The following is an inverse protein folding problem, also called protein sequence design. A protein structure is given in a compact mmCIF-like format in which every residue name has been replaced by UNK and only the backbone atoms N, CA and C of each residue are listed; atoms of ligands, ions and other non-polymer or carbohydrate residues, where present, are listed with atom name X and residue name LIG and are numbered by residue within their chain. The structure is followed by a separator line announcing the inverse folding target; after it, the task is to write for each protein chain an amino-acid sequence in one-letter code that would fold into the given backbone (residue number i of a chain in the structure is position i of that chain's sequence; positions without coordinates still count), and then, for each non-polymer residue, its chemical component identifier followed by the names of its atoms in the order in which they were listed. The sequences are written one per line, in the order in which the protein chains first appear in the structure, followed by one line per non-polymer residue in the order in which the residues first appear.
data_IF_163707589115
#
_entry.id   IF_163707589115
#
_cell.length_a   1.000
_cell.length_b   1.000
_cell.length_c   1.000
_cell.angle_alpha   90.00
_cell.angle_beta   90.00
_cell.angle_gamma   90.00
#
_symmetry.space_group_name_H-M   'P 1'
#
loop_
_entity.id
_entity.type
_entity.pdbx_description
1 polymer ?
#
# COMPACT_ATOMS: atom_id res chain seq x y z
N UNK A 1 -40.34 60.06 15.83
CA UNK A 1 -39.05 59.28 16.15
C UNK A 1 -39.92 58.00 17.14
N UNK A 2 -39.66 56.74 16.26
CA UNK A 2 -39.78 55.66 17.11
C UNK A 2 -38.61 55.40 17.83
N UNK A 3 -38.37 55.00 18.97
CA UNK A 3 -37.09 53.78 19.00
C UNK A 3 -36.92 52.37 19.01
N UNK A 4 -35.95 51.98 18.79
CA UNK A 4 -36.44 50.54 17.97
C UNK A 4 -36.16 49.65 19.79
N UNK A 5 -36.97 48.92 19.80
CA UNK A 5 -37.10 47.42 21.22
C UNK A 5 -36.04 46.81 20.71
N UNK A 6 -34.54 47.35 21.66
CA UNK A 6 -33.87 45.91 21.58
C UNK A 6 -34.45 44.97 22.66
N UNK A 7 -34.90 44.19 21.97
CA UNK A 7 -35.48 43.09 22.26
C UNK A 7 -34.29 41.88 22.53
N UNK A 8 -33.41 41.77 23.26
CA UNK A 8 -31.92 40.81 23.74
C UNK A 8 -32.91 40.01 24.53
N UNK A 9 -32.87 39.01 23.49
CA UNK A 9 -33.49 37.43 24.32
C UNK A 9 -32.73 36.99 25.39
N UNK A 10 -33.29 36.42 26.54
CA UNK A 10 -32.51 36.14 28.00
C UNK A 10 -31.90 35.46 27.50
N UNK A 11 -30.42 34.61 27.78
CA UNK A 11 -29.85 33.97 27.46
C UNK A 11 -30.47 32.56 28.03
N UNK A 12 -30.34 31.43 27.57
CA UNK A 12 -30.62 30.32 28.03
C UNK A 12 -30.27 29.77 29.50
N UNK A 13 -30.57 29.04 30.67
CA UNK A 13 -30.64 29.35 31.90
C UNK A 13 -29.78 27.72 31.40
N UNK A 14 -28.88 27.61 32.66
CA UNK A 14 -27.74 26.55 32.60
C UNK A 14 -28.67 25.33 32.46
N UNK A 15 -29.20 25.46 33.27
CA UNK A 15 -30.14 24.28 33.76
C UNK A 15 -31.12 23.75 32.08
N UNK A 16 -31.24 24.90 31.38
CA UNK A 16 -31.98 24.50 29.67
C UNK A 16 -31.29 23.92 29.03
N UNK A 17 -29.70 25.00 28.93
CA UNK A 17 -28.84 24.41 28.11
C UNK A 17 -28.32 22.31 28.37
N UNK A 18 -28.25 22.18 29.69
CA UNK A 18 -27.99 21.01 29.92
C UNK A 18 -28.73 20.34 29.82
N UNK A 19 -30.10 20.33 29.67
CA UNK A 19 -30.74 19.43 28.97
C UNK A 19 -31.04 19.13 28.01
N UNK A 20 -30.80 20.72 26.54
CA UNK A 20 -30.43 20.54 25.06
C UNK A 20 -29.35 19.79 24.72
N UNK A 21 -28.24 19.67 25.63
CA UNK A 21 -27.01 19.18 25.25
C UNK A 21 -27.49 17.22 25.94
N UNK A 22 -28.40 16.78 26.85
CA UNK A 22 -28.60 15.58 27.33
C UNK A 22 -29.96 15.42 26.39
N UNK A 23 -30.33 15.98 25.92
CA UNK A 23 -31.61 15.37 24.67
C UNK A 23 -30.81 15.23 23.41
N UNK A 24 -29.65 16.32 23.06
CA UNK A 24 -28.98 15.63 21.74
C UNK A 24 -27.85 14.67 22.26
N UNK A 25 -27.34 14.46 22.83
CA UNK A 25 -27.20 12.61 23.37
C UNK A 25 -27.95 11.40 23.05
N UNK A 26 -28.47 11.72 23.80
CA UNK A 26 -29.91 10.59 23.90
C UNK A 26 -30.09 10.28 22.43
N UNK A 27 -30.53 11.59 21.29
CA UNK A 27 -30.94 11.53 20.52
C UNK A 27 -29.65 10.31 19.35
N UNK A 28 -28.42 11.33 19.60
CA UNK A 28 -27.08 10.52 18.72
C UNK A 28 -27.09 8.96 18.80
N UNK A 29 -27.11 8.62 20.90
CA UNK A 29 -27.33 7.74 20.71
C UNK A 29 -27.85 6.08 20.32
N UNK A 30 -29.19 7.45 20.38
CA UNK A 30 -30.48 5.95 19.53
C UNK A 30 -30.15 5.95 18.16
N UNK A 31 -29.93 6.94 17.19
CA UNK A 31 -29.53 7.25 16.13
C UNK A 31 -28.42 5.82 16.06
N UNK A 32 -26.89 6.30 16.63
CA UNK A 32 -26.06 5.40 16.45
C UNK A 32 -26.08 3.93 16.65
N UNK A 33 -27.00 3.63 17.45
CA UNK A 33 -27.33 2.47 18.01
C UNK A 33 -28.42 1.57 16.69
N UNK A 34 -29.67 2.52 16.56
CA UNK A 34 -30.14 2.23 15.11
C UNK A 34 -29.40 2.00 13.89
N UNK A 35 -27.97 2.23 13.56
CA UNK A 35 -27.20 2.21 12.28
C UNK A 35 -26.41 1.03 12.72
N UNK A 36 -26.54 0.92 13.58
CA UNK A 36 -25.60 -0.30 14.32
C UNK A 36 -26.13 -1.74 14.38
N UNK A 37 -27.80 -1.44 14.09
CA UNK A 37 -28.34 -2.77 13.65
C UNK A 37 -29.06 -3.31 12.18
N UNK A 38 -28.94 -1.89 11.57
CA UNK A 38 -29.09 -2.13 10.34
C UNK A 38 -28.27 -2.41 9.17
N UNK A 39 -26.85 -1.79 9.68
CA UNK A 39 -25.43 -1.83 8.78
C UNK A 39 -24.99 -3.41 8.98
N UNK A 40 -24.95 -3.75 7.70
CA UNK A 40 -24.23 -5.35 7.63
C UNK A 40 -22.62 -5.29 9.04
N UNK A 41 -22.66 -6.31 9.08
CA UNK A 41 -21.59 -6.41 9.96
C UNK A 41 -20.32 -5.86 9.33
N UNK A 42 -19.08 -5.74 9.99
CA UNK A 42 -17.51 -5.58 8.97
C UNK A 42 -17.33 -6.46 8.22
N UNK A 43 -17.55 -8.29 8.89
CA UNK A 43 -17.40 -9.42 8.16
C UNK A 43 -18.37 -10.07 7.35
N UNK A 44 -19.08 -8.77 6.86
CA UNK A 44 -20.56 -9.59 6.03
C UNK A 44 -19.75 -9.20 4.49
N UNK A 45 -19.82 -10.88 3.86
CA UNK A 45 -18.92 -10.97 2.19
C UNK A 45 -19.84 -11.81 1.66
N UNK A 46 -19.38 -11.65 0.40
CA UNK A 46 -19.89 -12.88 -0.36
C UNK A 46 -18.52 -13.78 -0.89
N UNK A 47 -19.11 -14.61 -0.37
CA UNK A 47 -17.68 -15.84 -0.19
C UNK A 47 -17.80 -16.34 -1.82
N UNK A 48 -18.17 -15.83 -2.71
CA UNK A 48 -18.06 -16.34 -3.94
C UNK A 48 -17.23 -15.57 -5.34
N UNK A 49 -16.61 -14.20 -4.20
CA UNK A 49 -15.98 -13.00 -4.67
C UNK A 49 -14.28 -13.28 -4.03
N UNK A 50 -13.70 -12.42 -4.91
CA UNK A 50 -11.90 -12.46 -4.48
C UNK A 50 -12.02 -10.93 -4.23
N UNK A 51 -11.60 -11.07 -2.82
CA UNK A 51 -11.30 -9.94 -1.96
C UNK A 51 -9.94 -9.39 -1.76
N UNK A 52 -9.25 -10.34 -1.88
CA UNK A 52 -7.45 -10.15 -1.98
C UNK A 52 -6.95 -8.88 -2.86
N UNK A 53 -7.37 -9.23 -3.65
CA UNK A 53 -6.60 -8.35 -4.57
C UNK A 53 -7.82 -6.76 -5.43
N UNK A 54 -8.78 -6.60 -4.63
CA UNK A 54 -9.19 -5.65 -4.42
C UNK A 54 -8.94 -3.98 -3.89
N UNK A 55 -8.15 -3.30 -4.90
CA UNK A 55 -7.35 -2.37 -4.58
C UNK A 55 -8.94 -0.87 -4.32
N UNK A 56 -8.65 -0.79 -2.71
CA UNK A 56 -9.63 0.02 -1.71
C UNK A 56 -8.99 0.40 -0.20
N UNK A 57 -8.74 1.79 -0.43
CA UNK A 57 -8.80 2.60 1.14
C UNK A 57 -9.73 1.38 2.25
N UNK A 58 -10.93 1.62 1.93
CA UNK A 58 -11.78 1.38 2.85
C UNK A 58 -11.65 -0.02 3.17
N UNK A 59 -11.34 -1.16 1.92
CA UNK A 59 -10.74 -2.39 2.31
C UNK A 59 -9.48 -2.33 3.59
N UNK A 60 -8.85 -1.52 3.29
CA UNK A 60 -7.49 -1.86 3.88
C UNK A 60 -7.82 -0.82 5.23
N UNK A 61 -8.49 -0.36 5.46
CA UNK A 61 -8.82 0.16 6.67
C UNK A 61 -9.69 -0.59 8.15
N UNK A 62 -10.61 -1.46 6.89
CA UNK A 62 -11.16 -2.38 8.02
C UNK A 62 -10.33 -3.58 8.15
N UNK A 63 -9.78 -3.66 8.72
CA UNK A 63 -8.78 -5.16 9.61
C UNK A 63 -9.46 -6.14 9.91
N UNK A 64 -10.52 -5.90 10.05
CA UNK A 64 -11.66 -7.38 10.16
C UNK A 64 -12.38 -7.53 8.73
N UNK A 65 -13.10 -7.12 7.87
CA UNK A 65 -13.08 -7.16 6.85
C UNK A 65 -12.09 -8.06 5.67
N UNK A 66 -11.05 -7.18 6.08
CA UNK A 66 -9.86 -7.82 5.29
C UNK A 66 -9.23 -9.09 5.56
N UNK A 67 -9.35 -9.15 6.75
CA UNK A 67 -8.66 -10.92 7.35
C UNK A 67 -9.49 -11.72 7.02
N UNK A 68 -11.17 -11.45 7.54
CA UNK A 68 -12.29 -12.37 7.38
C UNK A 68 -12.56 -12.47 5.98
N UNK A 69 -12.31 -11.92 4.73
CA UNK A 69 -12.26 -12.00 3.27
C UNK A 69 -10.53 -12.89 2.98
N UNK A 70 -9.81 -12.84 3.03
CA UNK A 70 -8.15 -12.99 3.00
C UNK A 70 -8.44 -14.35 2.54
N UNK A 71 -7.71 -14.96 1.69
CA UNK A 71 -7.57 -16.47 1.11
C UNK A 71 -6.76 -17.12 2.37
N UNK A 72 -6.58 -18.56 2.70
CA UNK A 72 -6.27 -19.00 3.34
C UNK A 72 -4.23 -19.04 2.86
N UNK A 73 -3.94 -19.20 1.85
CA UNK A 73 -2.27 -18.93 0.84
C UNK A 73 -2.65 -17.46 1.18
N UNK A 74 -2.96 -16.46 1.79
CA UNK A 74 -3.45 -14.85 1.55
C UNK A 74 -2.01 -14.38 2.14
N UNK A 75 -1.13 -13.56 1.73
CA UNK A 75 -0.45 -12.93 2.28
C UNK A 75 -0.46 -11.53 2.16
N UNK A 76 -0.44 -10.64 3.17
CA UNK A 76 -0.15 -8.98 3.33
C UNK A 76 0.55 -8.44 1.65
N UNK A 77 -0.44 -7.69 1.24
CA UNK A 77 1.26 -7.00 0.37
C UNK A 77 0.95 -5.55 0.66
N UNK A 78 1.72 -4.98 1.12
CA UNK A 78 1.92 -3.50 1.66
C UNK A 78 2.06 -2.78 0.59
N UNK A 79 1.38 -1.51 -0.13
CA UNK A 79 2.10 -0.92 -1.07
C UNK A 79 1.36 0.38 -1.33
N UNK A 80 0.77 0.82 -2.59
CA UNK A 80 0.07 2.10 -2.91
C UNK A 80 -0.74 1.96 -4.40
N UNK A 81 0.05 2.81 -5.63
CA UNK A 81 -1.35 2.94 -6.34
C UNK A 81 -0.76 1.79 -8.03
N UNK A 82 0.43 0.73 -7.87
CA UNK A 82 0.92 -0.55 -8.18
C UNK A 82 -0.32 -1.47 -8.13
N UNK A 83 -0.88 -1.30 -7.13
CA UNK A 83 -1.95 -2.09 -6.85
C UNK A 83 -3.62 -2.10 -7.83
N UNK A 84 -3.69 -0.48 -8.47
CA UNK A 84 -4.47 -0.30 -9.30
C UNK A 84 -4.24 -0.88 -10.29
N UNK A 85 -3.21 -1.62 -11.17
CA UNK A 85 -2.92 -2.03 -12.16
C UNK A 85 -4.25 -3.69 -12.10
N UNK A 86 -5.05 -3.33 -13.20
CA UNK A 86 -5.47 -4.81 -12.98
C UNK A 86 -5.41 -5.43 -14.15
N UNK A 87 -6.02 -6.94 -14.16
CA UNK A 87 -5.61 -7.61 -15.36
C UNK A 87 -6.54 -7.53 -16.71
N UNK A 88 -6.67 -6.34 -16.86
CA UNK A 88 -7.23 -5.75 -18.01
C UNK A 88 -6.20 -4.98 -18.90
N UNK A 89 -5.58 -4.48 -17.56
CA UNK A 89 -4.07 -3.67 -18.39
C UNK A 89 -3.12 -4.35 -18.61
N UNK A 90 -2.64 -5.33 -17.48
CA UNK A 90 -1.42 -5.99 -17.56
C UNK A 90 -1.58 -7.37 -17.33
N UNK A 91 -2.54 -7.64 -17.87
CA UNK A 91 -2.58 -9.70 -17.85
C UNK A 91 -1.76 -10.67 -16.82
N UNK A 92 -0.46 -9.78 -16.59
CA UNK A 92 0.53 -10.90 -16.02
C UNK A 92 0.63 -10.36 -14.39
N UNK A 93 -0.34 -9.64 -14.13
CA UNK A 93 -0.74 -9.01 -12.27
C UNK A 93 -0.94 -9.80 -11.98
N UNK A 94 -0.89 -9.80 -10.30
CA UNK A 94 -0.71 -10.82 -9.30
C UNK A 94 -2.70 -11.12 -9.19
N UNK A 95 -3.47 -10.08 -9.83
CA UNK A 95 -5.34 -10.67 -9.03
C UNK A 95 -5.44 -11.57 -10.72
N UNK A 96 -4.64 -11.84 -12.05
CA UNK A 96 -5.02 -12.80 -12.80
C UNK A 96 -4.08 -14.36 -12.68
N UNK A 97 -2.78 -14.08 -12.11
CA UNK A 97 -1.87 -15.02 -12.10
C UNK A 97 -1.97 -15.77 -10.71
N UNK A 98 -2.24 -15.16 -9.49
CA UNK A 98 -2.48 -16.10 -8.46
C UNK A 98 -3.79 -15.70 -8.23
N UNK A 99 -4.54 -14.52 -8.20
CA UNK A 99 -6.25 -14.61 -7.80
C UNK A 99 -6.86 -15.45 -8.27
N UNK A 100 -6.91 -15.82 -10.36
CA UNK A 100 -7.38 -16.66 -10.41
C UNK A 100 -7.29 -18.15 -10.46
N UNK A 101 -6.14 -18.25 -10.13
CA UNK A 101 -5.71 -19.84 -9.82
C UNK A 101 -5.64 -20.05 -8.15
N UNK A 102 -4.63 -21.44 -7.87
CA UNK A 102 -4.98 -21.96 -6.42
C UNK A 102 -3.29 -22.49 -6.43
N UNK A 103 -2.53 -21.48 -7.01
CA UNK A 103 -0.67 -21.93 -6.65
C UNK A 103 -0.91 -21.59 -5.63
N UNK A 104 -0.94 -21.71 -4.22
CA UNK A 104 -0.04 -21.68 -3.07
C UNK A 104 -0.01 -20.33 -2.66
N UNK A 105 0.03 -19.52 -3.30
CA UNK A 105 0.19 -17.95 -2.41
C UNK A 105 -0.55 -17.08 -3.32
N UNK A 106 -1.45 -16.06 -2.73
CA UNK A 106 -2.16 -14.92 -2.62
C UNK A 106 -1.90 -13.92 -2.14
N UNK A 107 -1.87 -12.54 -2.28
CA UNK A 107 -1.45 -11.49 -2.19
C UNK A 107 -2.86 -10.85 -2.01
N UNK A 108 -2.76 -10.24 -0.94
CA UNK A 108 -4.08 -9.38 0.09
C UNK A 108 -3.37 -8.11 0.42
N UNK A 109 -4.02 -7.46 -1.16
CA UNK A 109 -3.69 -5.86 -1.31
C UNK A 109 -3.82 -5.32 -0.04
N UNK A 110 -3.24 -4.11 0.51
CA UNK A 110 -3.13 -3.66 1.84
C UNK A 110 -2.54 -2.16 1.28
N UNK A 111 -3.23 -0.87 1.01
CA UNK A 111 -2.98 0.14 0.70
C UNK A 111 -3.15 0.83 -1.07
N UNK A 112 -3.32 2.19 -0.62
CA UNK A 112 -3.61 2.97 -2.27
C UNK A 112 -2.37 4.11 -2.63
N UNK A 113 -2.90 5.02 -3.81
CA UNK A 113 -2.21 5.99 -4.12
C UNK A 113 -1.78 6.75 -2.97
N UNK A 114 -0.50 7.39 -2.79
CA UNK A 114 -0.01 8.08 -1.57
C UNK A 114 0.36 7.58 -0.23
N UNK A 115 0.34 6.37 -0.35
CA UNK A 115 0.48 5.45 0.93
C UNK A 115 1.88 5.02 1.26
N UNK A 116 2.81 5.89 1.53
CA UNK A 116 4.41 5.91 1.41
C UNK A 116 4.41 5.20 3.09
N UNK A 117 5.51 5.20 3.22
CA UNK A 117 6.09 4.51 4.34
C UNK A 117 5.86 4.03 5.92
N UNK A 118 5.24 5.65 6.36
CA UNK A 118 4.51 5.51 7.52
C UNK A 118 3.27 4.94 7.80
N UNK A 119 2.21 5.41 6.06
CA UNK A 119 1.30 4.49 6.49
C UNK A 119 1.38 3.19 6.58
N UNK A 120 1.92 2.93 5.71
CA UNK A 120 2.35 0.80 5.99
C UNK A 120 2.77 0.89 7.11
N UNK A 121 3.67 1.16 7.83
CA UNK A 121 4.41 1.21 9.08
C UNK A 121 2.82 0.76 10.29
N UNK A 122 2.13 2.31 10.05
CA UNK A 122 1.20 1.80 11.00
C UNK A 122 -0.34 0.87 10.69
N UNK A 123 -0.28 0.66 9.40
CA UNK A 123 -1.24 -0.57 8.86
C UNK A 123 -0.54 -2.00 9.51
N UNK A 124 1.01 -2.39 8.94
CA UNK A 124 1.69 -3.34 9.71
C UNK A 124 1.50 -3.38 10.56
N UNK A 125 1.42 -2.51 11.82
CA UNK A 125 1.15 -2.48 13.33
C UNK A 125 -0.56 -2.93 13.69
N UNK A 126 -1.49 -2.45 13.07
CA UNK A 126 -2.63 -2.18 13.06
C UNK A 126 -2.93 -4.55 12.75
N UNK A 127 -2.44 -4.61 11.71
CA UNK A 127 -2.28 -6.07 10.62
C UNK A 127 -1.64 -7.16 11.87
N UNK A 128 -0.38 -6.74 12.18
CA UNK A 128 0.90 -7.98 11.79
C UNK A 128 0.25 -8.81 13.16
N UNK A 129 -0.28 -8.66 14.45
CA UNK A 129 -0.79 -9.71 15.31
C UNK A 129 -1.86 -10.78 15.07
N UNK A 130 -2.83 -9.96 14.13
CA UNK A 130 -4.08 -11.00 13.53
C UNK A 130 -3.84 -12.14 12.87
N UNK A 131 -3.05 -11.19 11.73
CA UNK A 131 -2.75 -12.25 10.30
C UNK A 131 -1.91 -13.28 10.46
N UNK A 132 -2.04 -14.46 9.96
CA UNK A 132 -2.15 -16.08 9.52
C UNK A 132 -0.72 -16.19 9.14
N UNK A 133 -0.38 -15.96 8.09
CA UNK A 133 0.78 -15.66 7.24
C UNK A 133 1.55 -14.64 7.64
N UNK A 134 2.90 -14.98 8.57
CA UNK A 134 4.00 -14.08 8.51
C UNK A 134 5.13 -13.31 7.78
N UNK A 135 5.47 -13.92 6.77
CA UNK A 135 5.74 -13.64 5.50
C UNK A 135 4.92 -12.16 4.84
N UNK A 136 5.08 -11.45 4.10
CA UNK A 136 4.37 -9.89 3.76
C UNK A 136 5.40 -9.74 2.80
N UNK A 137 4.89 -8.96 2.03
CA UNK A 137 5.35 -7.99 0.72
C UNK A 137 5.48 -6.59 1.13
N UNK A 138 6.15 -5.47 0.85
CA UNK A 138 6.22 -4.20 0.73
C UNK A 138 6.76 -3.95 -0.58
N UNK A 139 5.49 -3.19 -1.63
CA UNK A 139 6.72 -2.46 -2.94
C UNK A 139 7.24 -1.13 -2.56
N UNK A 140 8.13 -1.04 -3.16
CA UNK A 140 8.99 -0.06 -2.49
C UNK A 140 8.90 1.01 -3.75
N UNK A 141 7.99 2.01 -4.10
CA UNK A 141 8.27 3.14 -5.09
C UNK A 141 9.44 4.05 -4.88
N UNK A 142 10.52 4.29 -5.85
CA UNK A 142 10.94 5.15 -5.32
C UNK A 142 10.66 6.68 -5.75
N UNK A 143 9.50 7.03 -6.15
CA UNK A 143 8.97 8.08 -5.90
C UNK A 143 8.83 8.69 -4.91
N UNK A 144 8.18 7.61 -3.90
CA UNK A 144 8.50 7.97 -2.38
C UNK A 144 9.18 8.31 -1.80
N UNK A 145 10.48 8.59 -2.41
CA UNK A 145 11.84 8.41 -1.66
C UNK A 145 12.38 9.99 -2.69
N UNK A 146 11.71 10.74 -3.62
CA UNK A 146 11.92 11.92 -4.37
C UNK A 146 12.03 13.19 -3.30
N UNK A 147 13.15 14.00 -3.36
CA UNK A 147 13.42 15.37 -2.69
C UNK A 147 11.73 16.06 -2.13
N UNK A 148 12.25 16.55 -0.91
CA UNK A 148 10.98 16.40 0.31
C UNK A 148 9.93 15.81 0.65
N UNK A 149 10.38 14.24 0.30
CA UNK A 149 10.10 12.89 1.25
C UNK A 149 8.51 12.91 0.18
N UNK A 150 8.59 12.79 -1.19
CA UNK A 150 7.80 12.47 -2.27
C UNK A 150 6.69 12.96 -2.24
N UNK A 151 5.51 12.63 -1.77
CA UNK A 151 3.88 12.87 -1.72
C UNK A 151 3.52 12.40 0.07
N UNK A 152 4.54 12.94 0.87
CA UNK A 152 4.03 12.43 2.24
C UNK A 152 3.03 14.50 2.81
N UNK A 153 2.72 15.15 1.93
CA UNK A 153 1.90 16.38 2.17
C UNK A 153 0.23 15.70 2.21
N UNK A 154 0.30 14.49 1.47
CA UNK A 154 -0.90 13.53 1.01
C UNK A 154 -1.63 13.11 2.54
N UNK A 155 -0.38 12.67 3.32
CA UNK A 155 -0.55 11.77 4.33
C UNK A 155 -1.80 11.89 5.46
N UNK A 156 -2.17 13.27 5.78
CA UNK A 156 -3.16 13.63 6.26
C UNK A 156 -4.34 13.20 5.99
N UNK A 157 -4.67 13.37 4.50
CA UNK A 157 -5.60 12.69 3.40
C UNK A 157 -5.82 11.46 3.42
N UNK A 158 -5.28 10.63 3.87
CA UNK A 158 -4.97 9.27 3.90
C UNK A 158 -4.85 8.32 5.48
N UNK A 159 -4.76 8.94 6.03
CA UNK A 159 -4.71 8.92 7.41
C UNK A 159 -5.94 7.80 8.17
N UNK A 160 -5.97 6.82 8.31
CA UNK A 160 -6.90 5.92 9.16
C UNK A 160 -6.79 6.17 10.71
N UNK A 161 -8.14 7.08 11.11
CA UNK A 161 -7.92 6.76 12.70
C UNK A 161 -8.27 4.66 13.08
N UNK A 162 -8.86 4.18 12.48
CA UNK A 162 -8.93 2.82 12.82
C UNK A 162 -7.75 2.35 12.74
N UNK A 163 -6.68 2.26 11.97
CA UNK A 163 -5.10 1.53 11.66
C UNK A 163 -4.36 2.06 12.87
N UNK A 164 -4.48 3.41 13.03
CA UNK A 164 -3.85 4.54 13.91
C UNK A 164 -4.07 3.77 15.58
N UNK A 165 -5.61 3.18 15.63
CA UNK A 165 -5.84 3.19 16.98
C UNK A 165 -5.21 1.48 17.05
N UNK A 166 -5.97 0.68 16.31
CA UNK A 166 -5.57 -0.34 16.20
C UNK A 166 -3.73 -0.44 16.55
N UNK A 167 -2.90 -0.04 16.01
CA UNK A 167 -1.32 0.25 15.96
C UNK A 167 -1.29 0.64 17.25
N UNK A 168 -1.38 1.45 18.30
CA UNK A 168 -1.62 2.24 19.63
C UNK A 168 -1.88 1.28 20.15
N UNK A 169 -3.09 0.33 19.99
CA UNK A 169 -3.48 -0.56 20.95
C UNK A 169 -2.87 -1.74 20.84
N UNK A 170 -1.82 -2.02 19.97
CA UNK A 170 -1.13 -3.27 19.81
C UNK A 170 -0.41 -3.60 20.60
N UNK A 171 0.49 -4.13 21.81
CA UNK A 171 0.60 -4.82 22.67
C UNK A 171 2.46 -5.28 22.24
N UNK A 172 2.30 -5.57 21.28
CA UNK A 172 3.71 -6.40 20.55
C UNK A 172 4.92 -5.06 20.02
N UNK A 173 4.03 -3.71 20.26
CA UNK A 173 4.52 -2.52 19.78
C UNK A 173 4.96 -1.76 20.63
N UNK A 174 6.58 -1.69 20.44
CA UNK A 174 7.04 -0.96 21.54
C UNK A 174 6.52 0.89 21.49
N UNK A 175 6.96 1.30 22.99
CA UNK A 175 6.41 2.67 23.30
C UNK A 175 7.02 3.83 22.72
N UNK A 176 8.52 3.42 22.05
CA UNK A 176 9.41 4.01 21.09
C UNK A 176 8.73 4.20 19.94
N UNK A 177 8.46 3.16 19.34
CA UNK A 177 8.42 3.03 18.01
C UNK A 177 6.82 3.76 17.94
N UNK A 178 5.86 3.41 19.05
CA UNK A 178 4.49 4.50 19.08
C UNK A 178 4.76 5.73 18.92
N UNK A 179 5.92 6.31 19.95
CA UNK A 179 6.23 7.83 20.50
C UNK A 179 6.84 7.94 18.81
N UNK A 180 7.77 7.28 18.03
CA UNK A 180 8.36 8.09 16.65
C UNK A 180 6.94 8.54 15.31
N UNK A 181 5.70 6.99 15.62
CA UNK A 181 4.99 7.38 14.63
C UNK A 181 3.91 8.52 15.00
N UNK A 182 3.41 8.58 16.57
CA UNK A 182 2.76 9.77 17.00
C UNK A 182 3.01 10.74 16.31
N UNK A 183 4.88 10.58 16.63
CA UNK A 183 5.36 12.31 16.09
C UNK A 183 5.08 12.83 14.85
N UNK A 184 5.58 11.88 13.76
CA UNK A 184 5.21 11.70 12.54
C UNK A 184 3.70 12.30 12.33
N UNK A 185 3.14 11.45 12.66
CA UNK A 185 1.86 11.85 12.15
C UNK A 185 0.97 13.33 12.47
N UNK A 186 1.31 13.63 13.67
CA UNK A 186 1.08 15.33 14.04
C UNK A 186 2.06 16.18 13.26
N UNK A 187 3.63 15.68 12.76
CA UNK A 187 4.47 16.82 11.95
C UNK A 187 3.28 16.55 10.45
N UNK A 188 3.11 15.66 9.96
CA UNK A 188 2.82 15.36 8.75
C UNK A 188 0.94 15.42 8.55
N UNK A 189 0.42 16.84 9.81
CA UNK A 189 -0.91 17.50 9.84
C UNK A 189 -2.13 16.73 10.74
N UNK A 190 -2.06 15.85 10.89
CA UNK A 190 -2.86 15.31 12.03
C UNK A 190 -3.19 15.68 13.33
N UNK A 191 -4.28 16.13 13.37
CA UNK A 191 -4.83 17.05 14.89
C UNK A 191 -3.99 15.63 16.01
N UNK A 192 -3.94 16.88 17.04
CA UNK A 192 -2.72 16.47 18.37
C UNK A 192 -4.32 15.67 19.16
N UNK A 193 -5.52 16.32 19.02
CA UNK A 193 -6.61 15.33 20.14
C UNK A 193 -6.58 14.20 19.18
N UNK A 194 -6.71 13.62 18.06
CA UNK A 194 -6.69 12.41 17.24
C UNK A 194 -5.85 11.44 18.04
N UNK A 195 -4.78 11.91 17.94
CA UNK A 195 -3.57 11.13 18.46
C UNK A 195 -4.34 10.94 19.74
N UNK A 196 -3.85 12.36 20.92
CA UNK A 196 -4.34 11.66 21.95
C UNK A 196 -5.46 11.12 22.62
N UNK A 197 -6.33 11.12 21.65
CA UNK A 197 -7.21 9.83 21.77
C UNK A 197 -7.12 8.20 21.26
N UNK A 198 -6.80 8.48 20.61
CA UNK A 198 -5.54 6.93 20.55
C UNK A 198 -4.83 6.37 21.78
N UNK A 199 -3.93 7.63 21.85
CA UNK A 199 -3.09 6.75 23.26
C UNK A 199 -4.14 7.15 24.63
N UNK A 200 -5.34 7.38 24.71
CA UNK A 200 -6.34 7.93 25.42
C UNK A 200 -5.34 8.66 26.48
N UNK A 201 -4.67 9.91 26.29
CA UNK A 201 -3.82 10.56 27.36
C UNK A 201 -4.65 11.00 28.43
N UNK A 202 -5.50 11.33 28.07
CA UNK A 202 -6.72 12.07 29.21
C UNK A 202 -8.26 11.24 29.67
N UNK A 203 -8.77 11.15 30.74
CA UNK A 203 -10.37 10.32 30.42
C UNK A 203 -10.95 10.71 29.77
N UNK A 204 -11.09 12.61 29.04
CA UNK A 204 -11.68 12.55 28.16
C UNK A 204 -11.44 12.08 26.59
N UNK A 205 -10.04 12.02 26.25
CA UNK A 205 -9.61 11.21 25.52
C UNK A 205 -9.79 9.75 25.34
N UNK A 206 -10.48 9.31 26.60
CA UNK A 206 -10.61 7.85 26.58
C UNK A 206 -11.97 7.51 25.92
N UNK A 207 -12.93 8.57 26.65
CA UNK A 207 -14.41 8.76 26.29
C UNK A 207 -14.81 9.58 24.73
N UNK A 208 -13.69 10.45 24.00
CA UNK A 208 -13.52 10.45 22.75
C UNK A 208 -13.14 9.15 21.93
N UNK A 209 -11.90 8.44 22.24
CA UNK A 209 -11.84 7.07 21.50
C UNK A 209 -12.92 6.31 21.09
N UNK A 210 -13.83 6.09 22.40
CA UNK A 210 -15.09 4.90 22.43
C UNK A 210 -15.75 5.49 21.72
N UNK A 211 -16.14 6.61 21.48
CA UNK A 211 -17.15 7.61 20.11
C UNK A 211 -16.54 7.15 18.99
N UNK A 212 -15.73 7.91 19.19
CA UNK A 212 -14.13 7.37 17.23
C UNK A 212 -14.76 6.13 16.95
N UNK A 213 -14.14 5.19 18.09
CA UNK A 213 -14.27 3.64 17.64
C UNK A 213 -15.72 3.35 16.49
N UNK A 214 -16.53 4.21 17.44
CA UNK A 214 -18.28 3.41 17.23
C UNK A 214 -18.85 4.45 15.58
N UNK A 215 -18.08 5.21 15.87
CA UNK A 215 -18.36 6.01 14.39
C UNK A 215 -17.72 5.43 13.38
N UNK A 216 -16.27 5.21 13.19
CA UNK A 216 -15.06 4.85 12.06
C UNK A 216 -16.32 3.29 11.95
N UNK A 217 -16.77 2.46 13.08
CA UNK A 217 -17.30 1.06 12.71
C UNK A 217 -18.63 1.37 11.66
N UNK A 218 -19.26 2.18 11.77
CA UNK A 218 -20.67 2.19 11.74
C UNK A 218 -19.86 3.10 9.85
N UNK A 219 -19.42 3.88 10.12
CA UNK A 219 -18.56 4.50 8.26
C UNK A 219 -18.09 3.24 7.51
N UNK A 220 -16.96 2.37 8.23
CA UNK A 220 -16.80 1.52 7.02
C UNK A 220 -17.76 0.66 6.93
N UNK A 221 -18.70 -0.14 8.05
CA UNK A 221 -19.85 -0.98 7.69
C UNK A 221 -20.90 -0.37 6.29
N UNK A 222 -20.88 1.41 6.75
CA UNK A 222 -21.65 1.77 5.54
C UNK A 222 -21.40 1.62 4.27
N UNK A 223 -19.87 1.65 3.67
CA UNK A 223 -19.03 1.79 2.91
C UNK A 223 -18.80 0.06 2.07
N UNK A 224 -18.61 -0.70 2.97
CA UNK A 224 -17.56 -2.16 2.63
C UNK A 224 -18.98 -2.39 1.81
N UNK A 225 -20.54 -2.26 1.29
CA UNK A 225 -21.51 -3.15 0.37
C UNK A 225 -20.54 -2.32 -1.06
N UNK A 226 -19.79 -1.04 -1.14
CA UNK A 226 -19.20 -0.63 -2.31
C UNK A 226 -18.03 -1.34 -2.63
N UNK A 227 -16.88 -1.96 -1.36
CA UNK A 227 -16.29 -2.90 -1.72
C UNK A 227 -16.56 -3.84 -2.81
N UNK A 228 -17.82 -4.93 -1.44
CA UNK A 228 -18.17 -6.23 -2.20
C UNK A 228 -18.70 -6.15 -3.97
N UNK A 229 -19.20 -4.92 -4.31
CA UNK A 229 -20.03 -4.83 -5.33
C UNK A 229 -18.52 -4.53 -6.03
N UNK A 230 -17.53 -4.18 -5.65
CA UNK A 230 -16.39 -4.10 -7.21
C UNK A 230 -15.52 -5.36 -7.05
N UNK A 231 -15.36 -6.27 -6.32
CA UNK A 231 -14.85 -7.51 -6.01
C UNK A 231 -14.98 -8.45 -7.22
N UNK A 232 -14.54 -8.84 -7.56
CA UNK A 232 -14.96 -9.83 -8.87
C UNK A 232 -15.25 -11.21 -8.46
N UNK A 233 -15.82 -11.91 -9.09
CA UNK A 233 -16.82 -12.82 -8.78
C UNK A 233 -14.91 -14.06 -9.11
N UNK A 234 -15.38 -15.42 -8.08
CA UNK A 234 -13.48 -16.02 -8.29
C UNK A 234 -13.68 -16.76 -9.86
N UNK A 235 -12.57 -16.59 -10.37
CA UNK A 235 -12.82 -17.76 -11.48
C UNK A 235 -12.97 -19.05 -11.20
N UNK A 236 -13.98 -19.74 -12.35
CA UNK A 236 -14.00 -21.47 -12.69
C UNK A 236 -12.66 -22.01 -11.48
N UNK A 237 -11.64 -21.62 -12.19
CA UNK A 237 -10.64 -22.57 -11.88
C UNK A 237 -10.62 -22.19 -10.08
N UNK A 238 -10.15 -21.02 -9.60
CA UNK A 238 -10.39 -20.76 -8.13
C UNK A 238 -11.21 -21.01 -7.35
N UNK A 239 -12.54 -20.90 -8.01
CA UNK A 239 -14.06 -21.72 -7.02
C UNK A 239 -13.62 -23.15 -6.94
N UNK A 240 -13.34 -24.12 -8.15
CA UNK A 240 -13.14 -25.22 -7.86
C UNK A 240 -12.30 -25.28 -6.85
N UNK A 241 -11.25 -24.51 -6.42
CA UNK A 241 -10.54 -25.02 -5.18
C UNK A 241 -8.96 -25.75 -6.06
N UNK A 242 -9.11 -26.62 -6.67
CA UNK A 242 -8.21 -27.49 -6.93
C UNK A 242 -6.55 -27.29 -7.29
N UNK A 243 -5.94 -27.16 -6.85
CA UNK A 243 -4.50 -27.22 -6.92
C UNK A 243 -3.95 -27.11 -8.36
N UNK A 244 -3.56 -25.68 -8.94
CA UNK A 244 -3.31 -25.76 -10.44
C UNK A 244 -1.73 -25.83 -10.49
N UNK A 245 -0.98 -25.98 -9.21
CA UNK A 245 0.47 -25.99 -8.69
C UNK A 245 0.97 -25.05 -9.22
N UNK A 246 2.72 -24.27 -9.10
CA UNK A 246 3.49 -23.64 -9.45
C UNK A 246 3.25 -22.17 -11.01
N UNK A 247 3.37 -21.29 -10.57
CA UNK A 247 2.91 -20.64 -11.91
C UNK A 247 4.05 -21.11 -13.10
N UNK A 248 3.92 -21.09 -14.88
CA UNK A 248 4.98 -21.00 -15.29
C UNK A 248 5.56 -20.17 -15.82
N UNK A 249 6.39 -19.37 -14.62
CA UNK A 249 7.12 -18.47 -14.90
C UNK A 249 7.97 -17.93 -16.44
N UNK A 250 7.90 -19.13 -17.38
CA UNK A 250 9.15 -18.74 -18.44
C UNK A 250 8.06 -18.69 -19.13
N UNK A 251 7.08 -18.90 -19.22
CA UNK A 251 5.29 -19.00 -20.14
C UNK A 251 4.82 -17.86 -19.80
N UNK A 252 5.13 -17.00 -18.73
CA UNK A 252 4.11 -16.17 -17.89
C UNK A 252 5.12 -14.67 -18.81
N UNK A 253 6.66 -14.93 -18.63
CA UNK A 253 7.68 -13.90 -19.57
C UNK A 253 7.43 -13.57 -20.73
N UNK A 254 7.65 -14.56 -21.57
CA UNK A 254 7.24 -14.75 -22.90
C UNK A 254 5.69 -14.14 -23.33
N UNK A 255 4.78 -14.44 -22.77
CA UNK A 255 3.28 -14.03 -22.63
C UNK A 255 3.30 -12.48 -22.62
N UNK A 256 4.04 -11.87 -21.72
CA UNK A 256 4.48 -10.53 -21.23
C UNK A 256 5.21 -9.93 -22.27
N UNK A 257 6.36 -10.38 -23.11
CA UNK A 257 6.68 -9.82 -23.88
C UNK A 257 5.94 -9.84 -25.04
N UNK A 258 4.78 -11.00 -25.54
CA UNK A 258 3.32 -10.46 -26.59
C UNK A 258 3.22 -9.29 -26.07
N UNK A 259 2.71 -9.14 -24.49
CA UNK A 259 1.50 -8.52 -24.74
C UNK A 259 2.13 -6.76 -24.26
N UNK A 260 3.07 -7.12 -23.88
CA UNK A 260 3.82 -5.82 -24.03
C UNK A 260 4.02 -4.97 -25.59
N UNK A 261 4.77 -5.80 -26.69
CA UNK A 261 4.92 -5.76 -27.75
C UNK A 261 3.20 -5.43 -28.28
N UNK A 262 2.11 -5.61 -28.48
CA UNK A 262 0.70 -5.46 -28.91
C UNK A 262 0.87 -3.87 -28.22
N UNK A 263 0.89 -3.35 -26.81
CA UNK A 263 0.38 -2.16 -25.85
C UNK A 263 1.30 -1.23 -26.28
N UNK A 264 2.57 -1.30 -26.39
CA UNK A 264 3.12 -0.22 -26.59
C UNK A 264 3.53 0.04 -28.03
N UNK A 265 3.05 0.29 -28.80
CA UNK A 265 3.48 0.31 -30.26
C UNK A 265 3.98 1.78 -30.72
N UNK A 266 3.47 2.60 -29.62
CA UNK A 266 3.59 4.43 -29.95
C UNK A 266 4.86 5.05 -29.46
N UNK A 267 5.41 4.75 -29.07
CA UNK A 267 6.87 5.14 -28.38
C UNK A 267 7.50 3.94 -28.45
N UNK A 268 9.18 4.51 -27.99
CA UNK A 268 10.64 3.86 -27.98
C UNK A 268 10.25 3.61 -26.51
N UNK A 269 10.45 4.16 -25.45
CA UNK A 269 10.12 3.72 -24.16
C UNK A 269 9.76 2.89 -23.59
N UNK A 270 8.75 1.65 -24.79
CA UNK A 270 7.99 1.14 -24.26
C UNK A 270 7.05 0.93 -23.32
N UNK A 271 6.57 2.41 -22.70
CA UNK A 271 5.25 2.80 -22.37
C UNK A 271 4.17 2.51 -22.66
N UNK A 272 3.11 2.27 -21.95
CA UNK A 272 1.93 1.76 -22.94
C UNK A 272 1.28 3.29 -23.45
N UNK A 273 0.58 2.46 -24.60
CA UNK A 273 0.13 3.53 -25.62
C UNK A 273 -0.89 4.54 -25.06
N UNK A 274 -2.23 4.37 -24.29
CA UNK A 274 -3.07 5.40 -23.43
C UNK A 274 -2.54 6.34 -22.40
N UNK A 275 -1.49 5.76 -21.66
CA UNK A 275 -0.68 6.71 -20.97
C UNK A 275 0.29 7.37 -21.84
N UNK A 276 1.00 7.00 -22.40
CA UNK A 276 1.84 7.77 -23.33
C UNK A 276 1.15 9.09 -23.82
N UNK A 277 -0.08 8.75 -24.35
CA UNK A 277 -0.85 9.54 -25.56
C UNK A 277 -1.17 10.73 -24.31
N UNK A 278 -1.67 10.39 -23.54
CA UNK A 278 -2.11 11.21 -22.42
C UNK A 278 -1.17 12.29 -21.51
N UNK A 279 0.56 11.42 -21.14
CA UNK A 279 1.05 11.69 -20.44
C UNK A 279 2.27 12.06 -20.25
N UNK A 280 2.70 11.76 -21.95
CA UNK A 280 4.51 12.06 -22.09
C UNK A 280 5.01 13.53 -22.05
N UNK A 281 4.10 14.83 -22.26
CA UNK A 281 4.61 15.73 -21.56
C UNK A 281 4.48 16.36 -20.06
N UNK A 282 4.33 15.33 -19.27
CA UNK A 282 4.35 15.64 -17.88
C UNK A 282 5.59 15.15 -17.85
N UNK A 283 6.50 16.12 -17.05
CA UNK A 283 7.52 15.66 -16.23
C UNK A 283 8.13 15.57 -15.33
N UNK A 284 7.32 15.18 -14.28
CA UNK A 284 7.58 15.10 -12.76
C UNK A 284 8.54 14.63 -12.22
N UNK A 285 9.47 13.30 -12.54
CA UNK A 285 10.42 12.86 -12.50
C UNK A 285 11.91 14.10 -12.28
N UNK A 286 11.83 15.12 -13.61
CA UNK A 286 13.02 15.77 -13.92
C UNK A 286 13.04 16.55 -12.66
N UNK A 287 15.01 16.29 -12.64
CA UNK A 287 15.67 16.84 -11.79
C UNK A 287 14.97 16.12 -10.40
N UNK A 288 14.39 15.14 -10.05
CA UNK A 288 14.20 14.93 -8.81
C UNK A 288 15.72 14.03 -8.29
N UNK A 289 15.44 14.15 -7.21
CA UNK A 289 16.54 13.16 -6.40
C UNK A 289 16.39 12.71 -5.39
N UNK A 290 16.95 11.76 -4.54
CA UNK A 290 16.46 10.49 -3.49
C UNK A 290 17.70 10.90 -2.46
N UNK A 291 18.36 11.90 -2.57
CA UNK A 291 19.14 12.31 -1.18
C UNK A 291 18.28 13.23 -0.41
N UNK A 292 17.21 13.70 -0.62
CA UNK A 292 16.51 14.90 0.43
C UNK A 292 15.45 14.45 0.93
N UNK A 293 15.17 12.99 0.99
CA UNK A 293 13.56 12.24 1.65
C UNK A 293 14.50 11.78 2.86
N UNK A 294 14.74 12.11 3.34
CA UNK A 294 15.56 11.79 5.01
C UNK A 294 14.54 10.67 5.96
N UNK A 295 13.51 11.98 5.71
CA UNK A 295 12.04 11.52 7.09
C UNK A 295 11.44 10.22 5.90
N UNK A 296 11.40 10.00 5.06
CA UNK A 296 10.78 8.47 3.97
C UNK A 296 11.77 7.64 4.31
N UNK A 297 12.86 7.52 4.55
CA UNK A 297 13.60 6.56 5.02
C UNK A 297 13.61 6.71 6.10
N UNK A 298 13.05 7.20 6.72
CA UNK A 298 13.34 6.89 8.52
C UNK A 298 11.77 6.02 9.00
N UNK A 299 11.23 6.88 8.53
CA UNK A 299 9.56 5.74 8.17
C UNK A 299 9.79 4.61 7.79
N UNK A 300 10.53 4.47 6.27
CA UNK A 300 10.90 3.12 6.32
C UNK A 300 11.12 1.74 6.78
N UNK A 301 12.44 2.87 7.76
CA UNK A 301 13.30 2.24 8.73
C UNK A 301 11.86 1.88 10.09
N UNK A 302 11.24 2.75 10.14
CA UNK A 302 10.20 2.65 11.53
C UNK A 302 9.39 1.09 10.73
N UNK A 303 8.98 1.30 9.65
CA UNK A 303 7.82 0.13 8.71
C UNK A 303 8.49 -1.42 9.21
N UNK A 304 10.02 -1.66 8.70
CA UNK A 304 11.02 -2.81 9.21
C UNK A 304 10.71 -3.14 10.69
N UNK A 305 11.07 -2.06 11.36
CA UNK A 305 10.91 -1.84 12.92
C UNK A 305 9.96 -2.70 13.55
N UNK A 306 8.73 -2.01 12.89
CA UNK A 306 7.14 -2.39 13.20
C UNK A 306 6.93 -3.96 12.77
N UNK A 307 7.66 -4.23 11.51
CA UNK A 307 7.67 -5.43 11.23
C UNK A 307 7.98 -6.52 12.34
N UNK A 308 9.69 -6.52 12.80
CA UNK A 308 9.96 -7.09 13.42
C UNK A 308 9.32 -7.21 14.80
N UNK A 309 8.88 -6.35 15.07
CA UNK A 309 8.15 -6.10 16.76
C UNK A 309 7.03 -7.09 16.88
N UNK A 310 5.89 -7.21 15.92
CA UNK A 310 4.98 -7.61 15.39
C UNK A 310 4.67 -9.02 14.96
N UNK A 311 6.36 -9.10 14.57
CA UNK A 311 6.45 -10.69 13.68
C UNK A 311 6.15 -11.27 12.38
N UNK A 312 6.23 -9.85 11.57
CA UNK A 312 5.92 -10.13 10.29
C UNK A 312 7.77 -10.06 9.85
N UNK A 313 7.49 -11.12 8.83
CA UNK A 313 8.92 -11.13 7.74
C UNK A 313 8.71 -10.94 6.35
N UNK A 314 9.35 -9.33 6.18
CA UNK A 314 9.18 -9.07 5.10
C UNK A 314 9.93 -9.32 4.09
N UNK A 315 9.42 -9.44 2.83
CA UNK A 315 10.44 -9.24 1.34
C UNK A 315 10.10 -7.95 1.03
N UNK A 316 11.09 -6.72 0.95
CA UNK A 316 10.81 -5.25 0.74
C UNK A 316 11.05 -5.90 -1.14
N UNK A 317 9.73 -5.54 -2.06
CA UNK A 317 10.43 -5.19 -3.46
C UNK A 317 11.18 -3.61 -3.67
N UNK A 318 11.95 -3.76 -4.15
CA UNK A 318 12.48 -2.68 -4.84
C UNK A 318 12.34 -2.39 -6.51
N UNK A 319 11.55 -1.49 -6.64
CA UNK A 319 11.38 -1.00 -8.10
C UNK A 319 12.35 -0.80 -8.50
N UNK A 320 12.82 -1.07 -9.72
CA UNK A 320 13.49 0.26 -10.49
C UNK A 320 12.77 1.47 -11.13
N UNK A 321 13.47 2.32 -11.11
CA UNK A 321 12.89 3.47 -12.58
C UNK A 321 13.03 3.26 -13.53
N UNK A 322 12.09 3.38 -14.30
CA UNK A 322 12.40 3.43 -16.07
C UNK A 322 13.20 4.49 -16.55
N UNK A 323 14.68 3.21 -16.53
CA UNK A 323 15.75 3.94 -16.40
C UNK A 323 15.99 4.93 -17.78
N UNK A 324 15.44 4.51 -18.78
CA UNK A 324 15.35 5.49 -20.33
C UNK A 324 14.71 6.57 -20.16
N UNK A 325 13.42 6.39 -19.18
CA UNK A 325 12.63 7.97 -19.01
C UNK A 325 13.54 9.03 -18.02
N UNK A 326 14.06 8.11 -16.40
CA UNK A 326 14.90 8.73 -16.26
C UNK A 326 16.52 9.32 -16.66
N UNK A 327 16.77 8.47 -17.66
CA UNK A 327 18.18 9.62 -18.50
C UNK A 327 17.71 10.51 -19.08
N UNK A 328 15.90 10.85 -19.77
CA UNK A 328 15.49 11.78 -20.13
C UNK A 328 15.26 13.16 -18.87
N UNK A 329 14.87 12.60 -18.47
CA UNK A 329 14.73 13.68 -17.07
C UNK A 329 15.38 14.46 -16.31
N UNK A 330 16.95 13.66 -16.66
CA UNK A 330 17.69 14.32 -16.27
C UNK A 330 18.16 13.88 -14.54
N UNK A 331 17.83 12.73 -14.28
CA UNK A 331 18.22 11.74 -13.13
C UNK A 331 19.35 11.02 -13.11
N UNK A 332 20.58 11.36 -13.08
CA UNK A 332 22.01 10.57 -13.33
C UNK A 332 22.01 8.88 -12.42
N UNK A 333 22.60 8.07 -13.46
CA UNK A 333 22.28 6.88 -12.84
C UNK A 333 22.58 6.49 -11.44
N UNK A 334 24.13 7.07 -11.43
CA UNK A 334 24.51 7.23 -10.20
C UNK A 334 23.71 7.57 -8.63
N UNK A 335 22.87 8.49 -8.72
CA UNK A 335 21.81 9.09 -8.04
C UNK A 335 20.81 8.19 -7.35
N UNK A 336 20.33 7.22 -8.52
CA UNK A 336 19.79 5.89 -8.41
C UNK A 336 20.07 4.84 -8.06
N UNK A 337 21.55 4.90 -8.00
CA UNK A 337 22.31 3.54 -7.84
C UNK A 337 22.07 3.86 -6.09
N UNK A 338 22.67 5.23 -6.04
CA UNK A 338 22.67 5.68 -4.60
C UNK A 338 21.58 5.09 -3.69
N UNK A 339 19.92 5.49 -4.34
CA UNK A 339 19.14 5.30 -3.83
C UNK A 339 19.13 3.38 -3.01
N UNK A 340 18.96 2.73 -4.46
CA UNK A 340 19.08 1.11 -4.41
C UNK A 340 19.87 0.75 -3.04
N UNK A 341 20.90 1.36 -3.43
CA UNK A 341 21.95 0.98 -1.91
C UNK A 341 22.02 1.58 -0.65
N UNK A 342 21.09 2.66 -1.01
CA UNK A 342 20.74 2.58 0.82
C UNK A 342 19.35 2.07 0.97
N UNK A 343 18.41 1.73 0.26
CA UNK A 343 17.30 0.74 0.55
C UNK A 343 17.60 -0.57 0.97
N UNK A 344 19.01 -1.12 0.35
CA UNK A 344 19.02 -2.27 0.60
C UNK A 344 19.89 -2.61 1.92
N UNK A 345 20.61 -1.31 2.01
CA UNK A 345 21.20 -1.09 3.71
C UNK A 345 20.82 -1.22 4.79
N UNK A 346 19.20 -0.06 4.33
CA UNK A 346 18.59 -0.51 5.65
C UNK A 346 17.93 -1.86 5.98
N UNK A 347 17.48 -2.45 4.41
CA UNK A 347 17.05 -4.12 4.82
C UNK A 347 17.87 -4.74 5.53
N UNK A 348 19.34 -4.53 5.24
CA UNK A 348 20.62 -5.36 5.67
C UNK A 348 20.67 -5.08 7.36
N UNK A 349 20.20 -3.91 7.31
CA UNK A 349 20.65 -3.80 9.08
C UNK A 349 19.53 -4.46 10.00
N UNK A 350 18.17 -4.31 9.09
CA UNK A 350 16.92 -4.69 9.80
C UNK A 350 16.89 -5.97 9.66
N UNK A 351 17.52 -6.94 9.19
CA UNK A 351 18.08 -8.34 8.80
C UNK A 351 16.73 -8.94 8.09
N UNK A 352 15.65 -7.67 6.78
CA UNK A 352 15.10 -8.33 6.23
C UNK A 352 15.42 -9.01 4.96
N UNK A 353 14.55 -9.47 4.52
CA UNK A 353 14.90 -9.88 2.72
C UNK A 353 14.32 -8.63 1.85
N UNK A 354 15.05 -9.03 0.67
CA UNK A 354 14.24 -7.74 -0.36
C UNK A 354 14.27 -8.37 -1.83
N UNK A 355 13.61 -8.21 -2.51
CA UNK A 355 14.19 -7.88 -4.14
C UNK A 355 14.43 -7.23 -4.40
N UNK A 356 15.20 -7.02 -5.51
CA UNK A 356 16.15 -6.34 -5.86
C UNK A 356 16.29 -6.12 -7.50
N UNK A 357 15.17 -5.58 -7.99
CA UNK A 357 15.09 -5.07 -9.47
C UNK A 357 15.70 -4.34 -10.21
N UNK A 358 16.70 -3.23 -9.35
CA UNK A 358 17.80 -2.08 -10.22
C UNK A 358 18.03 -2.35 -11.39
N UNK A 359 18.64 -4.35 -11.18
CA UNK A 359 18.91 -4.49 -12.65
C UNK A 359 18.71 -4.43 -13.72
N UNK A 360 16.89 -4.08 -13.50
CA UNK A 360 15.79 -4.14 -14.83
C UNK A 360 15.46 -2.67 -15.22
N UNK A 361 16.22 -1.90 -14.65
CA UNK A 361 16.10 -0.25 -15.10
C UNK A 361 15.58 0.00 -16.69
N UNK A 362 16.50 -1.06 -17.52
CA UNK A 362 15.89 -0.53 -18.80
C UNK A 362 15.32 -1.84 -19.75
N UNK A 363 15.09 -2.81 -18.71
CA UNK A 363 14.01 -3.74 -19.45
C UNK A 363 12.97 -3.22 -20.03
N UNK A 364 12.85 -3.60 -20.65
CA UNK A 364 11.15 -3.40 -21.78
C UNK A 364 10.05 -4.12 -20.83
N UNK A 365 8.71 -3.70 -20.60
CA UNK A 365 7.51 -4.05 -19.99
C UNK A 365 7.77 -3.85 -18.59
N UNK A 366 9.44 -4.12 -17.99
CA UNK A 366 9.18 -4.09 -16.52
C UNK A 366 8.09 -2.95 -15.93
N UNK A 367 7.98 -1.71 -16.47
CA UNK A 367 7.05 -1.17 -15.77
C UNK A 367 5.90 -0.55 -17.19
N UNK A 368 5.18 -0.30 -17.07
CA UNK A 368 3.71 -0.25 -17.94
C UNK A 368 3.77 1.12 -18.22
N UNK A 369 4.20 1.76 -17.23
CA UNK A 369 4.61 3.22 -17.10
C UNK A 369 5.63 4.03 -16.83
N UNK A 370 5.75 5.24 -16.51
CA UNK A 370 7.27 6.07 -16.29
C UNK A 370 7.81 5.21 -14.21
N UNK A 371 6.02 4.65 -13.67
CA UNK A 371 6.50 4.43 -12.27
C UNK A 371 5.90 3.06 -11.49
N UNK A 372 4.84 2.27 -12.31
CA UNK A 372 3.86 1.04 -12.10
C UNK A 372 4.58 -0.22 -13.47
N UNK A 373 4.96 -1.13 -12.42
CA UNK A 373 4.84 -3.14 -12.54
C UNK A 373 3.73 -3.06 -13.41
N UNK A 374 4.57 -3.35 -14.48
CA UNK A 374 4.14 -4.00 -15.91
C UNK A 374 4.10 -5.16 -16.13
N UNK A 375 3.98 -5.57 -17.30
CA UNK A 375 4.01 -7.14 -17.90
C UNK A 375 5.09 -7.88 -17.05
N UNK A 376 6.34 -7.90 -17.40
CA UNK A 376 7.60 -8.21 -17.19
C UNK A 376 7.73 -8.21 -15.82
N UNK A 377 7.33 -6.84 -15.04
CA UNK A 377 7.74 -6.48 -14.17
C UNK A 377 6.70 -7.32 -12.97
N UNK A 378 5.73 -7.04 -12.96
CA UNK A 378 4.58 -8.31 -12.01
C UNK A 378 5.18 -9.76 -12.09
N UNK A 379 5.60 -10.33 -13.28
CA UNK A 379 5.52 -11.91 -13.16
C UNK A 379 7.03 -11.64 -12.47
N UNK A 380 8.54 -10.57 -12.59
CA UNK A 380 9.15 -11.44 -11.79
C UNK A 380 9.13 -10.44 -10.17
N UNK A 381 8.10 -9.95 -9.62
CA UNK A 381 7.93 -9.82 -8.58
C UNK A 381 7.35 -10.90 -8.49
N UNK A 382 5.98 -11.26 -8.94
CA UNK A 382 5.05 -12.92 -8.37
C UNK A 382 6.08 -13.78 -7.97
N UNK A 383 6.92 -14.03 -8.83
CA UNK A 383 8.15 -15.37 -8.77
C UNK A 383 9.27 -14.87 -7.68
N UNK A 384 9.52 -13.61 -7.31
CA UNK A 384 11.03 -13.34 -6.16
C UNK A 384 9.78 -13.75 -5.03
N UNK A 385 8.63 -13.26 -4.89
CA UNK A 385 7.56 -13.33 -3.68
C UNK A 385 7.49 -15.00 -3.22
N UNK A 386 6.94 -15.85 -4.46
CA UNK A 386 6.66 -17.00 -4.20
C UNK A 386 7.92 -17.73 -3.88
N UNK A 387 8.77 -17.38 -4.26
CA UNK A 387 10.30 -18.74 -3.61
C UNK A 387 10.99 -17.62 -2.68
N UNK A 388 10.53 -15.84 -2.02
CA UNK A 388 10.52 -16.00 -0.63
C UNK A 388 9.56 -17.15 0.34
N UNK A 389 8.73 -16.88 -0.63
CA UNK A 389 6.73 -17.80 0.91
C UNK A 389 8.20 -19.19 1.09
N UNK A 390 8.44 -19.72 -0.15
CA UNK A 390 8.92 -21.14 -0.32
C UNK A 390 10.25 -21.62 0.17
N UNK A 391 10.87 -19.76 0.94
CA UNK A 391 12.48 -20.17 1.12
C UNK A 391 13.14 -20.83 -0.12
N UNK A 392 13.26 -20.49 -1.37
CA UNK A 392 13.65 -20.18 -2.61
C UNK A 392 14.42 -19.48 -2.63
N UNK A 393 15.93 -19.44 -3.67
CA UNK A 393 16.96 -18.90 -4.01
C UNK A 393 15.97 -18.26 -4.96
N UNK A 394 16.25 -17.13 -5.25
CA UNK A 394 15.66 -16.33 -6.56
C UNK A 394 16.84 -15.25 -6.84
N UNK A 395 17.38 -15.26 -8.23
CA UNK A 395 18.00 -14.69 -8.44
C UNK A 395 17.66 -12.86 -7.84
N UNK A 396 16.75 -12.17 -7.74
CA UNK A 396 16.19 -11.15 -7.30
C UNK A 396 16.29 -11.05 -6.17
N UNK A 397 16.47 -12.29 -5.14
CA UNK A 397 16.31 -12.20 -3.54
C UNK A 397 17.72 -11.61 -2.85
N UNK A 398 17.95 -10.78 -1.91
CA UNK A 398 18.89 -10.61 -1.13
C UNK A 398 18.46 -10.83 -0.28
N UNK A 399 19.73 -9.99 1.19
CA UNK A 399 19.48 -9.59 2.44
C UNK A 399 18.67 -10.88 3.48
N UNK A 400 18.38 -10.43 4.41
CA UNK A 400 18.04 -12.04 5.16
C UNK A 400 18.72 -13.08 5.27
N UNK A 401 18.04 -14.31 4.68
CA UNK A 401 18.70 -15.29 4.47
C UNK A 401 19.25 -15.88 2.90
N UNK A 402 18.86 -14.73 2.00
CA UNK A 402 19.44 -14.96 0.85
C UNK A 402 20.35 -14.34 0.06
N UNK A 403 21.19 -14.10 0.85
CA UNK A 403 22.96 -13.38 0.66
C UNK A 403 22.64 -12.07 -0.41
N UNK A 404 23.62 -12.08 -1.79
CA UNK A 404 23.07 -10.83 -2.38
C UNK A 404 22.04 -11.17 -3.36
N UNK A 405 21.33 -10.51 -4.01
CA UNK A 405 20.61 -10.31 -5.59
C UNK A 405 21.75 -9.91 -6.40
N UNK A 406 21.60 -11.32 -7.44
CA UNK A 406 22.53 -11.36 -8.69
C UNK A 406 22.00 -10.77 -9.57
N UNK A 407 20.86 -10.53 -9.85
CA UNK A 407 20.12 -9.85 -10.64
C UNK A 407 19.35 -10.13 -11.93
N UNK A 408 19.63 -9.09 -12.81
CA UNK A 408 18.97 -9.39 -14.51
C UNK A 408 20.19 -10.80 -15.28
N UNK A 409 20.86 -10.35 -15.18
CA UNK A 409 22.22 -11.11 -15.68
C UNK A 409 22.10 -12.87 -15.30
N UNK A 410 21.90 -12.65 -13.97
CA UNK A 410 21.60 -13.73 -13.24
C UNK A 410 20.76 -14.82 -13.47
N UNK A 411 19.67 -14.30 -13.59
CA UNK A 411 18.60 -14.09 -14.02
C UNK A 411 18.45 -15.46 -15.17
N UNK A 412 19.04 -14.69 -16.31
CA UNK A 412 19.22 -15.41 -17.35
C UNK A 412 18.23 -15.64 -18.13
N UNK A 413 17.10 -14.55 -18.17
CA UNK A 413 15.71 -14.34 -19.08
C UNK A 413 15.16 -12.91 -19.41
N UNK A 414 16.55 -12.45 -19.33
CA UNK A 414 16.07 -10.89 -19.69
C UNK A 414 15.62 -10.48 -21.12
N UNK A 415 14.62 -9.86 -21.32
CA UNK A 415 13.76 -9.24 -22.45
C UNK A 415 14.47 -8.12 -23.29
N UNK A 416 13.77 -7.41 -23.39
CA UNK A 416 14.09 -6.58 -24.95
C UNK A 416 14.53 -5.50 -24.15
N UNK A 417 15.96 -4.88 -24.18
CA UNK A 417 16.07 -3.85 -23.71
C UNK A 417 15.73 -2.53 -24.18
N UNK A 418 16.01 -1.45 -23.43
CA UNK A 418 15.34 -0.05 -24.21
C UNK A 418 16.84 0.78 -24.06
N UNK A 419 16.86 1.57 -25.30
CA UNK A 419 18.09 2.28 -25.22
C UNK A 419 18.39 3.18 -24.23
N UNK A 420 19.66 3.18 -23.50
CA UNK A 420 20.29 4.21 -22.54
C UNK A 420 20.64 5.39 -23.15
N UNK A 421 21.20 6.46 -22.31
CA UNK A 421 21.34 7.94 -23.09
C UNK A 421 22.88 7.32 -23.42
N UNK A 422 23.54 6.37 -23.14
CA UNK A 422 24.85 6.24 -23.81
C UNK A 422 24.79 5.52 -25.10
N UNK A 423 23.69 4.52 -25.44
CA UNK A 423 23.46 4.19 -26.73
C UNK A 423 22.68 4.87 -27.82
N UNK A 424 21.97 6.43 -27.55
CA UNK A 424 21.29 6.87 -28.32
C UNK A 424 22.35 8.11 -29.86
N UNK A 425 23.76 7.79 -29.68
CA UNK A 425 24.96 8.34 -30.25
C UNK A 425 25.63 8.64 -30.82
N UNK A 426 25.36 7.27 -31.32
CA UNK A 426 26.09 5.61 -32.41
C UNK A 426 25.54 6.09 -33.93
#
# INVERSE_FOLDING_TARGET
MTKPSNNRGAAPTGTALLRSVLVGLLVAALVLTGAYFVLPAQDAHDPARLYDYVYSGVKSESTAFTLSTMSDDGHLAFGSSEFFISKDKVAQCPQAVFGEQVGGVDLTYVGEAYDQSLWQAIAAGAYGSAVQNKKVMLVVSPQWFFKNNGDQDKFASKFSSTLYRQFVDNPNISDETKAYVRSRVEQLGVDAKTTAAAHRDTVLDAVNNVAGMLADDLSLRAQLPGVVEKAPLKSPVRAAGTSTGEPDWNALLAQADASGDEACTTNDYGIYDAYWEKNSAYDVERGQNFSEADDEYADFSCFLDVCREVGLEPLVVVLPVHGAWYDREGVPASERQAYYERIRSLCDEAGAAYADFSSCEYEKYFLCDTVHPGWRGWVRIEQAFYDFVHDRDDAFLGGGSFGAAEGLDAAGNAGAMLAGAGEAAS
#
